data_IF_784399793850
#
_entry.id   IF_784399793850
#
_cell.length_a   1.000
_cell.length_b   1.000
_cell.length_c   1.000
_cell.angle_alpha   90.00
_cell.angle_beta   90.00
_cell.angle_gamma   90.00
#
_symmetry.space_group_name_H-M   'P 1'
#
loop_
_entity.id
_entity.type
_entity.pdbx_description
1 polymer ?
#
# COMPACT_ATOMS: atom_id res chain seq x y z
N UNK A 1 17.83 -2.47 20.62
CA UNK A 1 16.56 -2.98 19.31
C UNK A 1 16.58 -1.35 18.98
N UNK A 2 16.19 -1.37 17.52
CA UNK A 2 15.87 -0.01 17.24
C UNK A 2 13.83 -0.14 17.34
N UNK A 3 14.04 1.56 17.78
CA UNK A 3 12.66 1.49 18.44
C UNK A 3 11.28 1.25 17.42
N UNK A 4 10.17 0.71 18.15
CA UNK A 4 9.39 -0.35 17.48
C UNK A 4 8.17 0.19 18.25
N UNK A 5 7.14 1.50 17.69
CA UNK A 5 6.32 1.61 18.33
C UNK A 5 5.21 1.15 18.60
N UNK A 6 5.05 0.41 17.55
CA UNK A 6 3.63 -1.32 17.70
C UNK A 6 4.28 -1.76 18.94
N UNK A 7 4.61 -2.66 19.28
CA UNK A 7 5.25 -3.33 20.44
C UNK A 7 5.71 -2.30 21.53
N UNK A 8 5.94 -1.19 21.36
CA UNK A 8 5.90 -0.05 22.67
C UNK A 8 4.29 -0.12 23.26
N UNK A 9 3.21 0.33 21.72
CA UNK A 9 1.83 0.09 22.38
C UNK A 9 1.41 -0.98 23.13
N UNK A 10 1.75 -2.38 22.44
CA UNK A 10 1.45 -3.60 23.23
C UNK A 10 1.87 -3.60 24.77
N UNK A 11 3.22 -3.25 24.90
CA UNK A 11 4.01 -3.10 26.46
C UNK A 11 2.99 -1.96 26.84
N UNK A 12 3.23 -1.06 26.62
CA UNK A 12 1.98 -0.10 27.40
C UNK A 12 0.80 -0.23 27.65
N UNK A 13 0.13 -1.33 26.70
CA UNK A 13 -1.41 -1.84 27.25
C UNK A 13 -1.24 -3.60 27.78
N UNK A 14 -0.29 -3.72 28.64
CA UNK A 14 -0.10 -5.51 28.67
C UNK A 14 -0.84 -5.68 29.92
N UNK A 15 -1.93 -5.14 29.99
CA UNK A 15 -3.03 -4.91 31.06
C UNK A 15 -4.67 -5.75 30.31
N UNK A 16 -4.44 -5.28 28.82
CA UNK A 16 -5.17 -5.99 27.59
C UNK A 16 -4.95 -7.62 27.47
N UNK A 17 -5.74 -7.77 26.59
CA UNK A 17 -5.81 -9.45 26.72
C UNK A 17 -5.73 -9.51 24.60
N UNK A 18 -4.40 -9.62 24.67
CA UNK A 18 -3.30 -9.63 23.58
C UNK A 18 -3.68 -11.30 22.66
N UNK A 19 -3.89 -11.46 21.62
CA UNK A 19 -3.81 -12.58 20.65
C UNK A 19 -2.45 -12.99 20.16
N UNK A 20 -1.55 -13.06 21.09
CA UNK A 20 0.04 -13.34 19.91
C UNK A 20 0.20 -13.93 19.18
N UNK A 21 -0.53 -14.82 18.23
CA UNK A 21 -0.88 -15.78 17.35
C UNK A 21 -1.40 -14.42 16.16
N UNK A 22 -2.39 -13.70 16.49
CA UNK A 22 -2.93 -12.99 15.63
C UNK A 22 -1.97 -11.82 15.35
N UNK A 23 -0.89 -11.13 16.65
CA UNK A 23 -0.10 -10.40 16.51
C UNK A 23 1.43 -10.56 15.29
N UNK A 24 1.67 -12.32 15.17
CA UNK A 24 2.65 -12.93 14.92
C UNK A 24 2.58 -12.19 13.30
N UNK A 25 1.49 -11.92 12.36
CA UNK A 25 1.45 -11.81 11.09
C UNK A 25 1.65 -10.14 10.68
N UNK A 26 1.71 -9.15 12.33
CA UNK A 26 1.91 -7.70 12.00
C UNK A 26 3.42 -7.43 11.63
N UNK A 27 3.57 -6.75 10.21
CA UNK A 27 5.04 -6.64 9.63
C UNK A 27 5.54 -5.67 10.59
N UNK A 28 5.28 -5.18 11.47
CA UNK A 28 5.94 -4.60 12.81
C UNK A 28 6.83 -5.49 13.52
N UNK A 29 6.66 -6.67 13.53
CA UNK A 29 6.82 -7.61 14.65
C UNK A 29 8.29 -7.91 14.23
N UNK A 30 9.24 -8.02 14.34
CA UNK A 30 10.48 -8.81 14.45
C UNK A 30 11.23 -10.07 14.85
N UNK A 31 11.83 -10.69 14.27
CA UNK A 31 12.54 -11.66 14.93
C UNK A 31 12.92 -11.20 16.47
N UNK A 32 13.66 -10.59 16.25
CA UNK A 32 14.09 -9.82 17.99
C UNK A 32 13.22 -9.42 19.11
N UNK A 33 12.18 -9.02 18.64
CA UNK A 33 10.67 -9.05 19.44
C UNK A 33 10.29 -10.36 19.71
N UNK A 34 10.11 -11.38 18.87
CA UNK A 34 9.76 -12.76 19.34
C UNK A 34 10.66 -13.45 20.42
N UNK A 35 12.03 -13.03 20.11
CA UNK A 35 13.24 -13.82 20.74
C UNK A 35 13.00 -12.94 22.08
N UNK A 36 13.09 -11.79 22.25
CA UNK A 36 12.94 -11.19 23.48
C UNK A 36 11.59 -11.70 24.17
N UNK A 37 10.80 -12.02 24.10
CA UNK A 37 9.54 -12.22 24.93
C UNK A 37 9.17 -13.92 24.48
N UNK A 38 10.16 -15.05 23.95
CA UNK A 38 9.88 -16.21 24.26
C UNK A 38 8.39 -16.97 25.19
N UNK A 39 7.94 -16.66 26.57
CA UNK A 39 6.63 -17.08 27.35
C UNK A 39 5.76 -16.39 26.14
N UNK A 40 5.38 -15.82 25.39
CA UNK A 40 4.50 -15.52 24.68
C UNK A 40 4.20 -16.43 23.47
N UNK A 41 2.60 -16.46 23.63
CA UNK A 41 1.70 -17.82 22.70
C UNK A 41 2.03 -17.32 20.90
N UNK A 42 3.27 -17.12 20.64
CA UNK A 42 3.50 -16.69 18.61
C UNK A 42 3.05 -17.48 18.23
N UNK A 43 2.03 -17.32 16.76
CA UNK A 43 1.56 -18.13 16.12
C UNK A 43 2.40 -18.19 14.92
N UNK A 44 3.59 -19.38 14.85
CA UNK A 44 4.58 -19.60 14.13
C UNK A 44 4.66 -20.02 12.31
N UNK A 45 3.07 -20.33 12.40
CA UNK A 45 2.69 -20.44 10.85
C UNK A 45 2.46 -18.94 10.33
N UNK A 46 1.56 -18.39 11.18
CA UNK A 46 1.44 -16.84 10.84
C UNK A 46 3.03 -16.05 10.99
N UNK A 47 3.97 -16.38 11.75
CA UNK A 47 5.73 -15.71 11.48
C UNK A 47 6.15 -16.22 10.32
N UNK A 48 5.68 -17.69 9.72
CA UNK A 48 6.14 -17.92 8.24
C UNK A 48 6.01 -17.28 7.08
N UNK A 49 4.95 -16.50 7.06
CA UNK A 49 4.52 -15.83 6.35
C UNK A 49 4.91 -14.26 6.76
N UNK A 50 5.59 -13.84 7.50
CA UNK A 50 5.80 -12.51 8.08
C UNK A 50 7.20 -12.10 7.58
N UNK A 51 7.66 -10.76 6.65
CA UNK A 51 8.79 -10.69 5.72
C UNK A 51 9.77 -10.16 6.40
N UNK A 52 9.36 -9.93 7.79
CA UNK A 52 10.49 -10.10 8.57
C UNK A 52 11.23 -11.24 9.27
N UNK A 53 10.75 -12.71 8.79
CA UNK A 53 11.30 -13.49 9.08
C UNK A 53 12.18 -14.33 7.65
N UNK A 54 13.28 -14.45 8.24
CA UNK A 54 14.38 -14.64 7.06
C UNK A 54 14.47 -15.86 7.10
N UNK A 55 15.41 -16.70 5.85
CA UNK A 55 15.82 -18.12 5.96
C UNK A 55 16.64 -18.19 6.65
N UNK A 56 17.86 -17.53 7.11
CA UNK A 56 18.63 -17.60 8.02
C UNK A 56 18.25 -18.19 9.57
N UNK A 57 17.45 -17.27 10.21
CA UNK A 57 16.08 -17.31 11.11
C UNK A 57 16.05 -18.68 11.53
N UNK A 58 15.14 -19.07 10.15
CA UNK A 58 14.83 -20.34 10.24
C UNK A 58 15.32 -21.50 10.45
N UNK A 59 16.63 -20.98 9.56
CA UNK A 59 18.07 -22.40 9.69
C UNK A 59 18.77 -22.06 10.92
N UNK A 60 18.58 -20.94 11.70
CA UNK A 60 19.16 -21.06 13.26
C UNK A 60 18.10 -21.75 14.11
N UNK A 61 17.39 -21.95 14.18
CA UNK A 61 15.75 -22.34 15.26
C UNK A 61 15.31 -23.41 14.10
N UNK A 62 15.63 -24.55 14.26
CA UNK A 62 14.95 -25.62 13.35
C UNK A 62 13.65 -26.13 14.41
N UNK A 63 14.03 -26.37 15.55
CA UNK A 63 12.83 -26.70 16.51
C UNK A 63 11.86 -25.97 16.76
N UNK A 64 11.75 -24.64 16.33
CA UNK A 64 10.38 -24.11 16.17
C UNK A 64 9.32 -24.65 14.79
N UNK A 65 8.13 -24.62 15.12
CA UNK A 65 7.24 -25.32 14.35
C UNK A 65 6.87 -24.30 13.18
N UNK A 66 7.82 -24.20 12.19
CA UNK A 66 7.59 -23.08 10.80
C UNK A 66 7.07 -23.84 10.05
N UNK A 67 6.15 -23.12 9.12
CA UNK A 67 4.90 -23.59 8.64
C UNK A 67 5.77 -23.26 6.90
N UNK A 68 5.94 -24.16 6.19
CA UNK A 68 6.67 -24.91 5.31
C UNK A 68 5.97 -23.74 3.75
N UNK A 69 4.15 -24.15 4.17
CA UNK A 69 3.59 -23.75 2.95
C UNK A 69 3.96 -22.22 2.80
N UNK A 70 3.52 -21.65 4.11
CA UNK A 70 3.96 -19.86 4.17
C UNK A 70 5.02 -19.38 3.93
N UNK A 71 5.97 -20.48 4.42
CA UNK A 71 7.61 -19.95 3.95
C UNK A 71 7.67 -19.92 2.21
N UNK A 72 7.05 -20.80 1.46
CA UNK A 72 6.94 -21.11 0.13
C UNK A 72 6.29 -20.00 -0.30
N UNK A 73 5.58 -19.02 -0.13
CA UNK A 73 5.45 -17.89 -0.16
C UNK A 73 5.83 -16.67 0.01
N UNK A 74 7.07 -16.15 1.32
CA UNK A 74 7.18 -15.44 1.58
C UNK A 74 8.74 -14.44 0.80
N UNK A 75 8.65 -13.36 0.70
CA UNK A 75 9.36 -12.76 -0.22
C UNK A 75 10.96 -13.10 0.44
N UNK A 76 11.38 -13.56 1.23
CA UNK A 76 12.19 -14.20 1.95
C UNK A 76 13.57 -15.58 1.44
N UNK A 77 12.35 -16.22 0.75
CA UNK A 77 12.63 -17.23 -0.19
C UNK A 77 12.56 -16.98 -1.17
N UNK A 78 13.93 -17.42 -1.69
CA UNK A 78 14.74 -17.49 -3.17
C UNK A 78 14.66 -18.98 -3.66
N UNK A 79 14.84 -18.66 -4.68
CA UNK A 79 14.94 -19.83 -5.80
C UNK A 79 16.54 -20.70 -5.12
N UNK A 80 17.42 -20.23 -5.20
CA UNK A 80 18.54 -20.29 -4.54
C UNK A 80 18.50 -21.21 -3.25
N UNK A 81 17.62 -20.70 -2.46
CA UNK A 81 17.57 -21.01 -0.90
C UNK A 81 16.29 -22.29 -1.18
N UNK A 82 15.76 -22.25 -1.97
CA UNK A 82 14.58 -23.89 -2.61
C UNK A 82 15.70 -24.91 -2.82
N UNK A 83 16.82 -24.63 -3.69
CA UNK A 83 17.33 -25.90 -4.39
C UNK A 83 18.44 -26.02 -3.55
N UNK A 84 19.42 -25.54 -2.55
CA UNK A 84 19.99 -25.59 -1.50
C UNK A 84 19.75 -26.23 -0.78
N UNK A 85 18.24 -26.19 -0.16
CA UNK A 85 17.65 -27.51 0.59
C UNK A 85 16.58 -28.54 -0.21
N UNK A 86 16.72 -29.44 -1.05
CA UNK A 86 16.04 -30.17 -1.41
C UNK A 86 15.22 -31.24 -0.72
N UNK A 87 15.75 -31.57 0.30
CA UNK A 87 15.32 -32.38 1.52
C UNK A 87 13.74 -31.68 2.46
N UNK A 88 13.50 -30.43 1.70
CA UNK A 88 12.28 -29.55 2.28
C UNK A 88 11.57 -29.84 1.71
N UNK A 89 10.44 -29.85 2.01
CA UNK A 89 8.84 -30.20 0.90
C UNK A 89 8.40 -28.88 0.48
N UNK A 90 9.19 -28.47 -0.02
CA UNK A 90 8.17 -26.89 -0.42
C UNK A 90 6.71 -27.22 -1.53
N UNK A 91 6.11 -26.15 -1.32
CA UNK A 91 4.94 -26.15 -1.78
C UNK A 91 4.75 -25.56 -2.89
N UNK A 92 5.22 -25.74 -3.91
CA UNK A 92 5.18 -25.65 -5.21
C UNK A 92 4.11 -24.78 -6.03
N UNK A 93 2.95 -24.89 -5.30
CA UNK A 93 1.49 -23.89 -5.57
C UNK A 93 2.16 -22.24 -5.14
N UNK A 94 2.57 -22.74 -3.59
CA UNK A 94 2.68 -21.24 -3.39
C UNK A 94 4.31 -20.80 -3.85
N UNK A 95 5.27 -21.57 -4.15
CA UNK A 95 6.17 -20.96 -4.70
C UNK A 95 5.92 -20.05 -6.00
N UNK A 96 4.87 -21.09 -7.17
CA UNK A 96 4.89 -20.15 -7.82
C UNK A 96 3.96 -18.65 -7.87
N UNK A 97 2.96 -18.31 -6.81
CA UNK A 97 2.65 -17.16 -6.52
C UNK A 97 4.38 -15.78 -5.93
N UNK A 98 5.51 -16.90 -5.50
CA UNK A 98 6.32 -15.88 -4.99
C UNK A 98 6.98 -14.86 -5.82
N UNK A 99 7.55 -13.78 -5.23
CA UNK A 99 8.31 -12.87 -6.34
C UNK A 99 9.31 -13.09 -6.80
N UNK A 100 9.96 -13.83 -5.63
CA UNK A 100 11.00 -14.60 -6.50
C UNK A 100 11.01 -15.55 -7.49
N UNK A 101 9.97 -16.27 -7.95
CA UNK A 101 10.14 -17.46 -8.91
C UNK A 101 10.30 -16.34 -10.10
N UNK A 102 10.57 -16.31 -10.66
CA UNK A 102 11.00 -15.64 -12.30
C UNK A 102 10.63 -16.70 -12.61
N UNK A 103 10.19 -16.05 -14.20
CA UNK A 103 9.67 -17.15 -15.72
C UNK A 103 10.99 -17.68 -16.16
N UNK A 104 12.33 -17.51 -15.82
CA UNK A 104 13.63 -18.18 -16.20
C UNK A 104 13.77 -19.40 -15.74
N UNK A 105 13.53 -19.16 -14.27
CA UNK A 105 13.62 -20.17 -12.93
C UNK A 105 12.53 -21.61 -13.64
N UNK A 106 11.18 -21.23 -14.08
CA UNK A 106 10.68 -22.02 -14.32
C UNK A 106 10.66 -22.35 -15.34
N UNK A 107 11.03 -22.31 -16.37
CA UNK A 107 11.57 -22.78 -17.61
C UNK A 107 13.39 -23.61 -17.17
N UNK A 108 13.66 -22.97 -17.06
CA UNK A 108 15.19 -23.86 -16.51
C UNK A 108 14.93 -24.99 -15.52
N UNK A 109 13.50 -25.50 -15.10
CA UNK A 109 12.83 -26.56 -14.13
C UNK A 109 11.89 -26.66 -14.34
N UNK A 110 11.62 -27.23 -16.20
CA UNK A 110 10.22 -27.87 -16.00
C UNK A 110 9.92 -29.28 -15.48
N UNK A 111 10.49 -29.62 -15.17
CA UNK A 111 10.36 -31.21 -14.17
C UNK A 111 9.34 -30.73 -12.98
N UNK A 112 9.36 -29.23 -12.59
CA UNK A 112 8.60 -29.05 -11.34
C UNK A 112 7.51 -28.65 -11.28
N UNK A 113 6.36 -29.19 -10.14
CA UNK A 113 5.14 -28.78 -10.36
C UNK A 113 4.72 -27.13 -10.09
N UNK A 114 4.91 -26.28 -11.23
CA UNK A 114 4.36 -25.09 -11.05
C UNK A 114 3.46 -25.46 -11.50
N UNK A 115 2.48 -24.16 -10.51
CA UNK A 115 1.39 -23.66 -11.10
C UNK A 115 0.85 -22.44 -11.93
N UNK A 116 0.69 -22.73 -12.67
CA UNK A 116 0.03 -22.11 -14.06
C UNK A 116 -1.06 -20.55 -13.54
N UNK A 117 -2.07 -21.37 -13.28
CA UNK A 117 -3.07 -20.78 -12.10
C UNK A 117 -2.24 -19.41 -11.15
N UNK A 118 -1.47 -20.04 -10.19
CA UNK A 118 -0.65 -19.15 -9.50
C UNK A 118 0.40 -17.89 -10.13
N UNK A 119 0.78 -18.52 -10.97
CA UNK A 119 2.41 -17.84 -11.77
C UNK A 119 1.27 -16.72 -12.46
N UNK A 120 0.44 -16.53 -12.86
CA UNK A 120 -0.12 -16.22 -13.31
C UNK A 120 -0.56 -14.40 -12.70
N UNK A 121 -0.27 -14.72 -11.42
CA UNK A 121 -0.39 -13.20 -10.38
C UNK A 121 0.66 -12.47 -10.33
N UNK A 122 1.79 -12.77 -10.79
CA UNK A 122 3.24 -13.19 -10.86
C UNK A 122 3.26 -11.47 -12.02
N UNK A 123 4.08 -10.59 -11.40
CA UNK A 123 4.01 -8.80 -12.75
C UNK A 123 5.08 -9.45 -13.19
N UNK A 124 5.97 -10.04 -13.28
CA UNK A 124 7.06 -10.94 -14.13
C UNK A 124 6.48 -11.59 -15.40
N UNK A 125 5.49 -12.08 -15.54
CA UNK A 125 4.70 -12.47 -16.39
C UNK A 125 4.23 -11.81 -17.87
N UNK A 126 4.86 -11.55 -18.58
CA UNK A 126 4.46 -10.61 -19.60
C UNK A 126 3.25 -11.83 -20.45
N UNK A 127 3.17 -11.04 -21.76
CA UNK A 127 1.96 -11.58 -22.89
C UNK A 127 2.42 -12.24 -23.59
N UNK A 128 3.95 -12.47 -24.16
CA UNK A 128 5.04 -13.33 -25.16
C UNK A 128 5.05 -14.24 -24.55
N UNK A 129 5.17 -14.73 -23.11
CA UNK A 129 5.37 -15.93 -22.48
C UNK A 129 4.34 -16.33 -22.21
N UNK A 130 2.98 -15.78 -22.06
CA UNK A 130 1.20 -16.55 -22.02
C UNK A 130 1.48 -16.77 -23.36
N UNK A 131 1.50 -16.21 -24.36
CA UNK A 131 1.55 -16.48 -25.80
C UNK A 131 2.21 -18.15 -26.30
N UNK A 132 3.43 -17.53 -26.19
CA UNK A 132 4.55 -18.99 -26.47
C UNK A 132 4.04 -20.21 -25.63
N UNK A 133 3.56 -19.75 -24.43
CA UNK A 133 3.42 -21.31 -23.51
C UNK A 133 1.92 -21.39 -23.41
N UNK A 134 1.00 -21.20 -24.51
CA UNK A 134 -0.30 -21.32 -24.51
C UNK A 134 -1.23 -22.32 -24.19
N UNK A 135 -0.06 -24.11 -23.80
CA UNK A 135 -1.05 -24.85 -23.65
C UNK A 135 -1.40 -24.91 -21.95
N UNK A 136 -0.56 -24.31 -21.52
CA UNK A 136 -0.70 -24.08 -20.13
C UNK A 136 -1.77 -23.62 -19.30
N UNK A 137 -2.33 -23.90 -18.27
CA UNK A 137 -3.44 -23.39 -17.65
C UNK A 137 -3.40 -22.04 -17.04
N UNK A 138 -3.37 -20.90 -17.92
CA UNK A 138 -3.03 -19.62 -17.46
C UNK A 138 -4.82 -18.81 -16.91
N UNK A 139 -4.69 -18.33 -15.97
CA UNK A 139 -5.60 -17.30 -15.30
C UNK A 139 -5.82 -16.12 -15.68
N UNK A 140 -6.47 -15.78 -17.13
CA UNK A 140 -6.94 -14.61 -16.86
C UNK A 140 -7.74 -13.67 -16.70
N UNK A 141 -8.61 -14.22 -15.57
CA UNK A 141 -8.67 -13.68 -14.64
C UNK A 141 -7.58 -12.55 -13.60
N UNK A 142 -6.69 -13.55 -13.38
CA UNK A 142 -5.55 -12.78 -12.44
C UNK A 142 -4.26 -11.88 -13.27
N UNK A 143 -4.15 -12.67 -14.46
CA UNK A 143 -3.83 -11.80 -16.00
C UNK A 143 -4.34 -10.47 -15.85
N UNK A 144 -5.43 -10.27 -15.82
CA UNK A 144 -6.19 -8.57 -16.07
C UNK A 144 -5.80 -7.29 -14.76
N UNK A 145 -4.96 -8.19 -14.03
CA UNK A 145 -4.82 -7.36 -13.19
C UNK A 145 -3.00 -6.55 -13.47
N UNK A 146 -2.48 -7.77 -14.12
CA UNK A 146 -0.92 -7.64 -14.35
C UNK A 146 -0.44 -6.39 -15.36
N UNK A 147 0.64 -6.02 -14.74
CA UNK A 147 0.52 -4.11 -15.77
C UNK A 147 1.68 -4.98 -16.92
N UNK A 148 1.38 -6.21 -17.16
CA UNK A 148 2.21 -6.49 -18.72
C UNK A 148 0.99 -6.69 -19.50
N UNK A 149 -0.24 -6.50 -19.22
CA UNK A 149 -1.69 -6.89 -20.25
C UNK A 149 -1.65 -5.30 -20.53
N UNK A 150 -1.49 -5.15 -21.68
CA UNK A 150 -2.19 -3.95 -22.19
C UNK A 150 -3.72 -3.62 -22.42
N UNK A 151 -4.15 -2.77 -22.92
CA UNK A 151 -5.88 -2.63 -23.60
C UNK A 151 -5.59 -3.45 -25.15
N UNK A 152 -4.37 -3.28 -25.85
CA UNK A 152 -4.61 -4.09 -26.83
C UNK A 152 -4.53 -5.10 -27.05
N UNK A 153 -3.69 -5.62 -26.39
CA UNK A 153 -3.65 -7.25 -25.73
C UNK A 153 -5.00 -8.16 -25.62
N UNK A 154 -5.89 -7.24 -24.99
CA UNK A 154 -7.37 -7.33 -24.50
C UNK A 154 -8.15 -7.18 -25.89
N UNK A 155 -8.18 -6.35 -26.74
CA UNK A 155 -8.37 -6.09 -27.62
C UNK A 155 -8.45 -7.29 -28.25
N UNK A 156 -7.38 -7.80 -28.58
CA UNK A 156 -7.11 -8.60 -30.04
C UNK A 156 -7.31 -10.00 -29.72
N UNK A 157 -7.20 -10.17 -28.12
CA UNK A 157 -7.72 -11.88 -27.40
C UNK A 157 -8.89 -11.81 -27.11
N UNK A 158 -10.24 -11.10 -27.66
CA UNK A 158 -11.51 -11.00 -27.10
C UNK A 158 -12.19 -12.45 -26.44
N UNK A 159 -11.88 -13.74 -27.21
CA UNK A 159 -12.27 -14.57 -26.54
C UNK A 159 -11.68 -15.34 -25.20
N UNK A 160 -10.16 -14.57 -24.34
CA UNK A 160 -10.36 -15.26 -23.50
C UNK A 160 -10.96 -14.41 -22.18
N UNK A 161 -11.05 -15.30 -20.98
CA UNK A 161 -11.92 -14.71 -19.90
C UNK A 161 -11.40 -13.80 -19.19
N UNK A 162 -11.04 -12.55 -19.65
CA UNK A 162 -10.84 -11.29 -18.80
C UNK A 162 -11.91 -11.19 -17.56
N UNK A 163 -10.95 -10.30 -16.82
CA UNK A 163 -11.95 -9.87 -15.63
C UNK A 163 -11.86 -8.33 -15.50
N UNK A 164 -12.69 -8.05 -16.56
CA UNK A 164 -12.94 -6.18 -16.14
C UNK A 164 -12.83 -5.48 -14.75
N UNK A 165 -13.52 -6.38 -14.11
CA UNK A 165 -13.62 -5.89 -12.67
C UNK A 165 -11.70 -5.68 -12.30
N UNK A 166 -11.02 -6.55 -12.49
CA UNK A 166 -9.36 -6.30 -12.61
C UNK A 166 -8.59 -5.37 -13.50
N UNK A 167 -9.38 -5.42 -14.47
CA UNK A 167 -8.28 -4.89 -15.79
C UNK A 167 -9.19 -2.72 -15.36
N UNK A 168 -10.41 -2.57 -14.46
CA UNK A 168 -10.54 -1.55 -14.47
C UNK A 168 -9.03 -0.66 -13.08
N UNK A 169 -8.60 -1.51 -12.43
CA UNK A 169 -7.86 -1.08 -11.51
C UNK A 169 -6.46 -1.48 -12.62
N UNK A 170 -6.09 -1.73 -13.54
CA UNK A 170 -4.89 -2.33 -14.31
C UNK A 170 -3.99 -0.81 -14.72
N UNK A 171 -3.13 -0.24 -14.41
CA UNK A 171 -2.35 1.20 -14.78
C UNK A 171 -1.85 1.15 -16.25
N UNK A 172 -2.11 0.19 -17.11
CA UNK A 172 -2.30 0.21 -18.59
C UNK A 172 -3.70 1.32 -19.19
N UNK A 173 -4.95 0.82 -18.41
CA UNK A 173 -6.43 1.56 -18.97
C UNK A 173 -6.44 3.29 -18.21
N UNK A 174 -6.39 3.66 -19.52
CA UNK A 174 -7.09 5.22 -19.36
C UNK A 174 -8.32 5.48 -19.52
N UNK A 175 -9.05 6.81 -19.13
CA UNK A 175 -10.05 7.41 -19.08
C UNK A 175 -10.80 7.43 -20.59
N UNK A 176 -9.48 7.33 -21.64
CA UNK A 176 -9.80 7.28 -23.45
C UNK A 176 -10.25 6.06 -23.85
N UNK A 177 -9.64 4.76 -23.00
CA UNK A 177 -9.94 3.72 -23.79
C UNK A 177 -11.88 3.28 -22.54
N UNK A 178 -12.00 3.35 -21.44
CA UNK A 178 -12.72 3.30 -20.50
C UNK A 178 -13.92 4.38 -21.64
N UNK A 179 -14.06 5.48 -22.13
CA UNK A 179 -14.65 6.68 -22.67
C UNK A 179 -15.31 5.75 -24.60
N UNK A 180 -14.09 5.15 -24.84
CA UNK A 180 -14.25 4.77 -26.37
C UNK A 180 -14.86 3.19 -26.07
N UNK A 181 -14.81 2.87 -24.93
CA UNK A 181 -15.66 1.42 -25.32
C UNK A 181 -16.71 1.25 -23.89
N UNK A 182 -17.75 1.76 -24.06
CA UNK A 182 -18.91 1.96 -22.77
C UNK A 182 -19.34 0.83 -22.39
N UNK A 183 -19.42 -0.24 -23.97
CA UNK A 183 -20.54 -1.30 -23.30
C UNK A 183 -19.41 -2.25 -22.19
N UNK A 184 -18.49 -2.49 -21.80
CA UNK A 184 -17.48 -2.97 -21.17
C UNK A 184 -17.90 -3.15 -19.90
N UNK A 185 -18.09 -3.97 -18.85
CA UNK A 185 -18.52 -3.75 -17.36
C UNK A 185 -17.02 -3.50 -16.70
N UNK A 186 -17.07 -1.99 -17.08
CA UNK A 186 -15.90 -0.95 -16.02
C UNK A 186 -16.77 -1.12 -14.61
N UNK A 187 -15.45 -1.38 -14.13
CA UNK A 187 -16.07 -1.40 -12.38
C UNK A 187 -15.22 0.12 -11.84
N UNK A 188 -16.12 1.25 -11.78
CA UNK A 188 -16.10 2.39 -11.31
C UNK A 188 -15.71 2.44 -9.82
N UNK A 189 -15.43 1.80 -8.73
CA UNK A 189 -15.16 1.81 -7.98
C UNK A 189 -13.43 1.92 -7.98
N UNK A 190 -13.20 0.72 -8.48
CA UNK A 190 -11.44 0.29 -9.19
C UNK A 190 -11.25 1.44 -9.85
N UNK A 191 -11.83 1.74 -10.97
CA UNK A 191 -11.47 3.35 -11.84
C UNK A 191 -11.06 4.47 -10.85
N UNK A 192 -11.61 4.58 -10.28
CA UNK A 192 -11.76 5.62 -9.17
C UNK A 192 -9.86 5.46 -7.92
N UNK A 193 -10.07 4.85 -7.90
CA UNK A 193 -8.35 4.81 -7.31
C UNK A 193 -7.41 4.29 -8.26
N UNK A 194 -7.63 3.99 -10.14
CA UNK A 194 -6.44 4.17 -10.73
C UNK A 194 -5.88 5.38 -11.41
N UNK A 195 -4.97 5.43 -11.46
CA UNK A 195 -3.87 6.51 -11.36
C UNK A 195 -3.73 7.40 -12.18
N UNK A 196 -4.64 6.63 -13.64
CA UNK A 196 -4.91 7.56 -14.96
C UNK A 196 -6.05 8.51 -14.87
N UNK A 197 -7.04 7.79 -13.71
CA UNK A 197 -8.15 8.72 -13.23
C UNK A 197 -8.18 10.21 -12.93
N UNK A 198 -8.05 11.45 -13.81
CA UNK A 198 -7.60 12.85 -12.87
C UNK A 198 -8.96 12.98 -12.50
N UNK A 199 -8.75 14.27 -11.31
CA UNK A 199 -9.85 15.09 -11.00
C UNK A 199 -11.09 15.60 -11.95
N UNK A 200 -9.91 16.11 -13.49
CA UNK A 200 -10.68 16.87 -14.35
C UNK A 200 -11.61 15.59 -15.00
N UNK A 201 -11.17 14.63 -15.42
CA UNK A 201 -12.13 13.44 -16.22
C UNK A 201 -13.26 13.07 -15.28
N UNK A 202 -13.15 13.40 -13.26
CA UNK A 202 -14.28 13.50 -12.88
C UNK A 202 -15.10 14.49 -13.49
N UNK A 203 -14.50 15.84 -13.20
CA UNK A 203 -15.33 16.99 -12.80
C UNK A 203 -16.18 17.00 -14.54
N UNK A 204 -15.38 16.68 -15.48
CA UNK A 204 -16.27 16.24 -16.88
C UNK A 204 -17.04 15.60 -16.89
N UNK A 205 -17.08 14.65 -16.11
CA UNK A 205 -17.81 13.53 -16.55
C UNK A 205 -18.80 12.82 -15.32
N UNK A 206 -19.75 13.56 -14.63
CA UNK A 206 -20.31 13.74 -13.63
C UNK A 206 -21.43 12.92 -13.38
N UNK A 207 -22.17 12.38 -14.60
CA UNK A 207 -22.75 11.45 -14.59
C UNK A 207 -22.07 9.80 -14.48
N UNK A 208 -21.21 10.21 -14.07
CA UNK A 208 -20.68 8.37 -13.99
C UNK A 208 -20.45 8.23 -12.96
N UNK A 209 -20.78 6.63 -12.10
CA UNK A 209 -20.87 6.47 -10.61
C UNK A 209 -19.31 6.35 -9.79
N UNK A 210 -18.80 7.63 -9.92
CA UNK A 210 -17.25 7.45 -9.55
C UNK A 210 -17.47 7.35 -7.99
N UNK A 211 -16.31 6.49 -7.29
CA UNK A 211 -16.37 6.24 -5.54
C UNK A 211 -15.77 7.15 -4.51
N UNK A 212 -15.92 8.59 -4.17
CA UNK A 212 -15.54 9.53 -3.82
C UNK A 212 -14.72 8.65 -2.49
N UNK A 213 -14.58 7.54 -2.20
CA UNK A 213 -13.84 6.69 -0.93
C UNK A 213 -12.42 6.38 -1.68
N UNK A 214 -12.92 6.11 -2.94
CA UNK A 214 -11.82 5.32 -3.80
C UNK A 214 -10.85 6.84 -4.75
N UNK A 215 -11.49 7.36 -4.61
CA UNK A 215 -10.69 8.70 -5.19
C UNK A 215 -10.10 9.27 -3.98
N UNK A 216 -10.33 9.50 -2.94
CA UNK A 216 -9.12 9.75 -1.58
C UNK A 216 -8.33 8.59 -2.02
N UNK A 217 -8.11 7.63 -2.45
CA UNK A 217 -6.70 7.03 -2.16
C UNK A 217 -6.05 6.75 -3.77
N UNK A 218 -6.38 7.54 -4.64
CA UNK A 218 -5.96 8.06 -5.59
C UNK A 218 -4.88 9.08 -5.84
N UNK A 219 -3.46 8.81 -6.53
CA UNK A 219 -2.44 9.62 -6.58
C UNK A 219 -2.88 11.45 -6.98
N UNK A 220 -3.46 10.91 -7.52
CA UNK A 220 -4.11 12.30 -8.60
C UNK A 220 -4.79 13.27 -7.56
N UNK A 221 -6.01 13.02 -6.49
CA UNK A 221 -6.42 13.29 -5.73
C UNK A 221 -5.61 14.17 -4.55
N UNK A 222 -5.41 15.24 -4.38
CA UNK A 222 -4.25 16.35 -3.98
C UNK A 222 -5.07 17.10 -2.79
N UNK A 223 -4.50 16.94 -1.69
CA UNK A 223 -5.01 18.03 -0.61
C UNK A 223 -5.74 19.36 -1.15
N UNK A 224 -4.93 20.11 -2.03
CA UNK A 224 -5.64 21.37 -2.50
C UNK A 224 -7.40 20.95 -3.52
N UNK A 225 -6.97 19.71 -4.31
CA UNK A 225 -8.40 19.30 -5.13
C UNK A 225 -9.22 18.65 -3.55
N UNK A 226 -9.27 18.62 -2.34
CA UNK A 226 -10.02 17.97 -1.56
C UNK A 226 -10.52 19.61 -0.84
N UNK A 227 -9.54 19.94 -0.63
CA UNK A 227 -9.95 21.44 -0.09
C UNK A 227 -11.11 22.61 -0.88
N UNK A 228 -10.85 22.47 -2.31
CA UNK A 228 -11.19 23.10 -3.16
C UNK A 228 -12.87 22.23 -3.57
N UNK A 229 -13.20 20.98 -3.23
CA UNK A 229 -14.14 20.10 -2.92
C UNK A 229 -14.63 19.69 -1.87
N UNK A 230 -14.58 20.63 -0.46
CA UNK A 230 -14.85 19.92 0.28
C UNK A 230 -16.17 18.92 0.46
N UNK A 231 -17.12 19.73 0.55
CA UNK A 231 -18.73 19.10 0.65
C UNK A 231 -18.73 17.66 -0.30
N UNK A 232 -17.86 17.78 -1.43
CA UNK A 232 -18.24 15.77 -1.56
C UNK A 232 -16.70 14.97 -1.12
N UNK A 233 -15.93 15.54 -0.83
CA UNK A 233 -15.35 14.71 0.50
C UNK A 233 -14.81 14.74 1.58
N UNK A 234 -15.36 15.40 2.57
CA UNK A 234 -15.53 15.52 3.96
C UNK A 234 -16.21 14.34 4.50
N UNK A 235 -17.22 13.57 4.24
CA UNK A 235 -17.66 12.35 4.57
C UNK A 235 -17.25 10.86 4.18
N UNK A 236 -16.00 11.40 3.79
CA UNK A 236 -14.51 10.37 3.12
C UNK A 236 -13.27 10.44 3.83
N UNK A 237 -13.17 11.64 4.20
CA UNK A 237 -11.78 12.02 4.43
C UNK A 237 -10.92 11.09 5.23
N UNK A 238 -11.56 10.55 5.91
CA UNK A 238 -10.71 9.33 6.29
C UNK A 238 -10.05 8.48 5.62
N UNK A 239 -10.07 8.30 4.76
CA UNK A 239 -10.01 7.62 3.52
C UNK A 239 -8.40 8.17 3.16
N UNK A 240 -8.42 9.32 2.95
CA UNK A 240 -6.86 10.13 1.93
C UNK A 240 -6.09 9.66 3.27
N UNK A 241 -5.69 8.77 4.43
CA UNK A 241 -4.59 8.16 4.99
C UNK A 241 -3.74 6.84 4.06
N UNK A 242 -5.29 6.21 2.97
CA UNK A 242 -4.44 5.44 2.20
C UNK A 242 -3.93 5.73 0.69
N UNK A 243 -3.96 7.27 0.65
CA UNK A 243 -3.86 7.81 -0.60
C UNK A 243 -2.09 7.63 -0.92
N UNK A 244 -1.99 6.83 -2.40
CA UNK A 244 -0.75 6.69 -2.71
C UNK A 244 0.04 7.53 -2.98
N UNK A 245 -0.28 8.98 -2.86
CA UNK A 245 0.99 10.02 -2.75
C UNK A 245 1.45 9.88 -1.48
N UNK A 246 1.09 9.20 -0.71
CA UNK A 246 1.64 9.39 1.25
C UNK A 246 2.19 8.45 1.06
N UNK A 247 2.45 7.25 -0.06
CA UNK A 247 3.83 6.51 -0.39
C UNK A 247 4.86 7.47 -1.14
N UNK A 248 4.97 8.10 -1.55
CA UNK A 248 5.69 8.88 -2.70
C UNK A 248 7.13 9.48 -1.51
N UNK A 249 8.54 8.69 -2.25
CA UNK A 249 9.87 9.11 -0.72
C UNK A 249 9.98 10.88 -0.89
N UNK A 250 9.00 11.79 -1.42
CA UNK A 250 9.80 13.10 -0.71
C UNK A 250 8.43 12.80 0.06
N UNK A 251 7.34 12.80 0.59
CA UNK A 251 6.60 12.91 1.99
C UNK A 251 6.87 11.90 3.36
N UNK A 252 7.89 10.95 2.45
CA UNK A 252 8.50 10.33 3.71
C UNK A 252 9.25 11.00 4.34
N UNK A 253 10.48 11.73 3.35
CA UNK A 253 11.87 12.73 3.29
C UNK A 253 11.59 13.18 4.63
N UNK A 254 12.65 13.19 5.33
CA UNK A 254 13.32 14.35 6.42
C UNK A 254 13.04 16.21 5.94
N UNK A 255 13.40 16.14 4.61
CA UNK A 255 12.70 17.52 4.66
C UNK A 255 11.68 18.04 4.09
N UNK A 256 10.75 17.07 3.82
CA UNK A 256 9.46 17.36 4.16
C UNK A 256 8.82 17.32 4.86
N UNK A 257 9.01 16.23 6.59
CA UNK A 257 8.38 16.27 7.39
C UNK A 257 8.99 17.77 8.07
N UNK A 258 10.61 18.25 7.99
CA UNK A 258 10.77 19.71 8.71
C UNK A 258 10.02 20.68 8.27
N UNK A 259 9.72 20.48 6.66
CA UNK A 259 9.21 21.90 6.39
C UNK A 259 7.55 21.98 6.99
N UNK A 260 7.12 20.93 6.71
CA UNK A 260 5.83 20.68 7.22
C UNK A 260 5.55 21.22 8.70
N UNK A 261 6.16 20.66 9.40
CA UNK A 261 6.38 21.35 11.57
C UNK A 261 6.64 22.12 10.88
N UNK A 262 7.28 23.02 10.19
CA UNK A 262 7.23 24.73 10.29
C UNK A 262 6.15 25.30 9.84
N UNK A 263 5.64 24.56 8.57
CA UNK A 263 4.17 25.31 8.90
C UNK A 263 3.16 25.12 9.39
N UNK A 264 3.18 24.15 10.42
CA UNK A 264 2.13 23.61 11.26
C UNK A 264 2.41 24.41 12.28
N UNK A 265 3.34 24.94 12.54
CA UNK A 265 3.89 25.70 13.79
C UNK A 265 3.63 27.11 13.29
N UNK A 266 3.87 27.56 12.34
CA UNK A 266 3.54 29.19 11.93
C UNK A 266 2.02 29.14 11.75
N UNK A 267 0.98 28.39 11.17
CA UNK A 267 -0.28 28.41 11.51
C UNK A 267 -0.62 28.69 13.24
N UNK A 268 0.17 27.57 13.62
CA UNK A 268 -0.75 27.78 14.91
C UNK A 268 -0.35 29.07 15.64
N UNK A 269 1.10 29.49 15.30
CA UNK A 269 1.68 30.91 15.74
C UNK A 269 0.45 32.15 15.18
N UNK A 270 0.14 32.22 14.20
CA UNK A 270 -0.76 33.10 13.38
C UNK A 270 -2.18 32.88 14.22
N UNK A 271 -3.00 31.18 14.60
CA UNK A 271 -4.22 31.28 15.12
C UNK A 271 -3.94 31.78 16.45
N UNK A 272 -2.51 31.61 16.92
CA UNK A 272 -2.91 32.61 18.36
C UNK A 272 -2.58 33.47 18.57
N UNK A 273 -1.79 34.38 17.25
CA UNK A 273 -1.83 35.64 17.77
C UNK A 273 -2.99 36.04 17.04
N UNK A 274 -4.34 36.04 16.33
CA UNK A 274 -5.16 36.25 16.33
C UNK A 274 -6.17 35.86 17.39
N UNK A 275 -6.02 35.21 17.90
CA UNK A 275 -6.50 34.72 19.43
C UNK A 275 -6.44 35.41 20.78
N UNK A 276 -5.17 36.29 20.70
CA UNK A 276 -4.59 36.76 21.95
C UNK A 276 -4.92 38.90 21.41
N UNK A 277 -4.80 39.06 20.22
CA UNK A 277 -5.00 40.43 19.77
C UNK A 277 -6.39 40.42 20.08
N UNK A 278 -7.30 39.95 20.69
CA UNK A 278 -8.98 40.09 21.00
C UNK A 278 -9.02 40.78 22.01
N UNK A 279 -10.24 41.90 22.35
CA UNK A 279 -10.13 42.32 23.41
C UNK A 279 -10.32 41.94 24.64
N UNK A 280 -10.56 40.95 24.99
CA UNK A 280 -11.40 40.16 26.36
C UNK A 280 -9.51 39.66 26.54
N UNK A 281 -8.27 39.40 25.93
CA UNK A 281 -7.21 38.51 26.33
C UNK A 281 -5.86 38.82 26.23
N UNK A 282 -5.63 40.19 26.28
CA UNK A 282 -4.28 41.05 25.79
C UNK A 282 -3.17 40.53 27.07
N UNK A 283 -3.66 39.30 28.02
CA UNK A 283 -2.20 39.20 28.97
C UNK A 283 -2.27 37.92 29.47
N UNK A 284 -2.31 37.07 28.41
CA UNK A 284 -1.86 35.39 29.20
C UNK A 284 -1.40 34.61 28.21
N UNK A 285 -0.24 34.51 27.36
CA UNK A 285 -0.01 33.51 26.03
C UNK A 285 0.50 34.69 25.22
N UNK A 286 1.65 35.67 25.07
CA UNK A 286 2.40 35.40 24.14
C UNK A 286 4.16 35.66 24.36
N UNK A 287 4.50 35.16 25.01
CA UNK A 287 6.24 35.04 25.80
C UNK A 287 7.12 34.77 24.57
N UNK A 288 6.77 34.68 22.94
CA UNK A 288 7.69 34.63 21.95
C UNK A 288 7.04 34.86 20.68
N UNK A 289 5.74 34.75 20.56
CA UNK A 289 5.27 35.00 18.99
C UNK A 289 5.32 36.67 18.41
N UNK A 290 5.73 37.81 19.39
CA UNK A 290 5.76 38.90 18.78
C UNK A 290 7.26 39.49 18.63
N UNK A 291 8.31 38.59 19.39
CA UNK A 291 9.70 38.23 18.71
C UNK A 291 9.62 37.91 17.43
N UNK A 292 9.22 36.44 17.20
CA UNK A 292 9.27 35.35 16.59
C UNK A 292 8.76 35.29 15.14
N UNK A 293 7.58 36.17 15.14
CA UNK A 293 6.53 36.41 13.85
C UNK A 293 6.09 37.94 14.52
N UNK A 294 6.91 39.17 14.05
CA UNK A 294 7.15 40.83 14.41
C UNK A 294 6.00 41.10 13.31
N UNK A 295 5.90 41.03 11.78
CA UNK A 295 5.04 41.22 10.86
C UNK A 295 3.89 40.87 11.02
N UNK A 296 3.23 39.72 11.07
CA UNK A 296 2.00 38.72 11.32
C UNK A 296 1.18 39.19 12.57
N UNK A 297 2.13 39.06 13.42
CA UNK A 297 1.52 40.68 14.98
C UNK A 297 0.97 41.58 14.61
N UNK A 298 1.72 42.72 14.21
CA UNK A 298 1.55 43.46 14.18
C UNK A 298 0.55 43.88 13.14
N UNK A 299 0.19 43.19 11.75
CA UNK A 299 -0.55 43.47 10.90
C UNK A 299 -2.19 42.77 11.63
N UNK A 300 -2.16 41.59 12.58
CA UNK A 300 -3.24 41.22 12.85
C UNK A 300 -3.59 42.32 14.14
N UNK A 301 -2.92 42.61 15.18
CA UNK A 301 -3.18 43.59 16.17
C UNK A 301 -4.10 45.09 15.87
N UNK A 302 -3.15 45.44 14.47
CA UNK A 302 -4.00 46.85 13.63
C UNK A 302 -5.26 46.51 13.59
N UNK A 303 -5.83 45.39 13.40
CA UNK A 303 -7.38 44.96 13.07
C UNK A 303 -8.17 45.56 14.24
N UNK A 304 -7.47 45.52 15.72
CA UNK A 304 -7.99 45.93 16.78
C UNK A 304 -8.29 47.09 17.47
N UNK A 305 -7.62 47.74 16.92
CA UNK A 305 -7.52 49.37 17.14
C UNK A 305 -8.24 50.17 16.81
#
# INVERSE_FOLDING_TARGET
>A
MPRNMYWEFIQANMNKYWNYSCISQNPNITWDIVQANLDKLWGYELLSRNSNITWDIVQAKPDKPWDYYWLSLNPNITWEIVQANPHIYWNYHMLSENPNITWDIVQANPDKPWDYYYLSSNTNITWEIVQANSDNRWNYGMLSLNPNITWEIIQANPYKKWNYIYISSNPNITWDIVHSNPDKPWNYTLLSSNPNITWEIVQTNPDKPWDYNQLLQNPNITPKIISENMVLFKPYIKFFQYNQLNHHPYFQSTIYKRKMTAQIHSAIYCELIQRACTPARLFQWNEGAAEEFPAEYLQECAKYR
#
